data_IF_875624377772
#
_entry.id   IF_875624377772
#
_cell.length_a   1.000
_cell.length_b   1.000
_cell.length_c   1.000
_cell.angle_alpha   90.00
_cell.angle_beta   90.00
_cell.angle_gamma   90.00
#
_symmetry.space_group_name_H-M   'P 1'
#
loop_
_entity.id
_entity.type
_entity.pdbx_description
1 polymer ?
#
# COMPACT_ATOMS: atom_id res chain seq x y z
N UNK A 1 18.59 13.55 14.67
CA UNK A 1 19.88 12.03 14.76
C UNK A 1 19.68 11.30 12.53
N UNK A 2 20.53 10.68 12.47
CA UNK A 2 21.11 10.60 11.17
C UNK A 2 19.33 8.93 10.86
N UNK A 3 19.15 8.53 12.00
CA UNK A 3 18.05 7.43 12.31
C UNK A 3 16.86 8.13 11.84
N UNK A 4 16.68 9.35 12.45
CA UNK A 4 15.25 10.21 12.22
C UNK A 4 15.14 10.66 10.92
N UNK A 5 16.11 11.44 10.25
CA UNK A 5 16.17 11.48 9.58
C UNK A 5 15.68 10.21 7.64
N UNK A 6 16.49 9.01 8.34
CA UNK A 6 15.86 7.78 7.33
C UNK A 6 14.46 7.68 7.48
N UNK A 7 13.62 8.07 8.89
CA UNK A 7 12.89 8.08 9.40
C UNK A 7 11.36 9.24 9.11
N UNK A 8 12.39 9.78 8.35
CA UNK A 8 11.76 11.45 7.74
C UNK A 8 10.46 11.47 6.40
N UNK A 9 9.45 11.88 6.31
CA UNK A 9 9.03 11.47 4.71
C UNK A 9 9.87 12.20 3.92
N UNK A 10 10.27 11.36 2.70
CA UNK A 10 11.02 12.60 1.63
C UNK A 10 10.67 12.15 0.63
N UNK A 11 9.60 11.41 0.51
CA UNK A 11 8.28 11.38 -0.52
C UNK A 11 6.88 11.24 -0.22
N UNK A 12 6.25 11.79 0.13
CA UNK A 12 4.98 11.94 0.61
C UNK A 12 3.67 10.96 -0.43
N UNK A 13 3.09 10.43 0.26
CA UNK A 13 2.05 9.60 -1.18
C UNK A 13 0.57 10.87 -0.65
N UNK A 14 0.71 11.56 -1.72
CA UNK A 14 -0.28 12.39 -2.07
C UNK A 14 -0.68 13.30 -0.89
N UNK A 15 -1.16 13.98 -0.41
CA UNK A 15 -1.72 14.45 0.60
C UNK A 15 -2.48 13.82 1.76
N UNK A 16 -1.86 12.64 2.32
CA UNK A 16 -2.19 11.96 3.01
C UNK A 16 -1.30 12.23 4.62
N UNK A 17 -0.35 12.88 4.59
CA UNK A 17 0.63 12.58 5.74
C UNK A 17 1.47 11.76 6.11
N UNK A 18 1.14 10.69 4.77
CA UNK A 18 1.69 9.16 4.77
C UNK A 18 2.68 9.64 3.49
N UNK A 19 4.10 8.57 3.77
CA UNK A 19 5.58 8.55 2.97
C UNK A 19 5.82 7.81 3.27
N UNK A 20 7.19 8.00 2.14
CA UNK A 20 8.05 6.92 1.89
C UNK A 20 9.51 7.77 2.60
N UNK A 21 10.51 7.43 3.32
CA UNK A 21 11.84 7.99 4.53
C UNK A 21 13.10 7.18 3.17
N UNK A 22 14.05 7.09 3.61
CA UNK A 22 15.05 6.10 3.41
C UNK A 22 14.98 5.04 3.50
N UNK A 23 14.56 4.03 3.11
CA UNK A 23 13.93 2.29 3.36
C UNK A 23 13.18 2.14 4.23
N UNK A 24 11.53 3.29 4.54
CA UNK A 24 10.78 3.06 5.58
C UNK A 24 9.86 3.62 4.92
N UNK A 25 8.46 3.14 4.82
CA UNK A 25 7.72 3.63 4.56
C UNK A 25 6.76 3.76 6.26
N UNK A 26 6.51 5.24 6.31
CA UNK A 26 6.14 6.26 7.57
C UNK A 26 4.48 6.31 7.07
N UNK A 27 3.73 6.01 8.19
CA UNK A 27 2.45 5.87 8.21
C UNK A 27 1.93 6.37 9.92
N UNK A 28 1.05 6.53 10.15
CA UNK A 28 0.46 6.88 11.32
C UNK A 28 -0.67 6.80 12.08
N UNK A 29 -0.79 6.35 13.26
CA UNK A 29 -1.92 5.25 13.95
C UNK A 29 -2.27 6.49 15.03
N UNK A 30 -3.52 7.07 14.56
CA UNK A 30 -3.81 8.60 15.37
C UNK A 30 -2.25 9.53 15.37
N UNK A 31 -1.88 9.77 16.80
CA UNK A 31 -0.89 10.24 16.79
C UNK A 31 0.31 9.83 16.77
N UNK A 32 0.74 8.52 16.80
CA UNK A 32 1.96 7.54 16.82
C UNK A 32 2.53 7.63 15.41
N UNK A 33 3.87 7.99 15.36
CA UNK A 33 4.60 7.37 14.11
C UNK A 33 4.79 6.00 14.15
N UNK A 34 4.67 5.43 12.86
CA UNK A 34 4.83 4.32 12.49
C UNK A 34 5.87 3.97 11.67
N UNK A 35 6.92 3.39 11.95
CA UNK A 35 8.07 3.46 10.90
C UNK A 35 7.94 1.59 10.16
N UNK A 36 7.90 1.51 9.11
CA UNK A 36 7.35 -1.01 8.41
C UNK A 36 8.66 -0.27 7.36
N UNK A 37 8.81 -1.72 7.16
CA UNK A 37 9.06 -2.19 6.13
C UNK A 37 9.60 -3.98 5.88
N UNK A 38 8.84 -4.11 4.52
CA UNK A 38 8.43 -5.66 4.70
C UNK A 38 9.39 -6.30 3.21
N UNK A 39 10.03 -7.30 3.00
CA UNK A 39 10.71 -7.90 2.00
C UNK A 39 10.10 -9.06 1.76
N UNK A 40 9.99 -9.71 0.54
CA UNK A 40 10.06 -10.78 0.49
C UNK A 40 10.52 -11.60 -0.78
N UNK A 41 10.91 -12.74 -0.85
CA UNK A 41 11.55 -13.18 -2.14
C UNK A 41 10.87 -14.95 -2.16
N UNK A 42 11.30 -15.71 -3.34
CA UNK A 42 10.41 -16.98 -3.05
C UNK A 42 10.80 -18.37 -2.34
N UNK A 43 10.17 -18.43 -1.21
CA UNK A 43 9.76 -19.40 0.00
C UNK A 43 10.15 -18.32 1.16
N UNK A 44 10.12 -16.88 0.90
CA UNK A 44 10.58 -16.29 2.69
C UNK A 44 9.74 -15.02 2.05
N UNK A 45 9.55 -14.39 3.59
CA UNK A 45 8.86 -13.39 3.85
C UNK A 45 9.04 -12.67 5.44
N UNK A 46 9.42 -11.30 5.38
CA UNK A 46 9.74 -10.45 6.05
C UNK A 46 9.32 -9.32 6.61
N UNK A 47 8.95 -8.63 7.92
CA UNK A 47 8.58 -7.31 8.12
C UNK A 47 9.00 -6.67 9.19
N UNK A 48 9.34 -5.43 9.48
CA UNK A 48 9.65 -4.81 10.34
C UNK A 48 8.68 -3.76 10.58
N UNK A 49 8.52 -3.45 11.46
CA UNK A 49 7.42 -2.08 12.10
C UNK A 49 8.27 -1.67 13.54
N UNK A 50 8.37 -0.10 13.75
CA UNK A 50 8.92 0.03 14.86
C UNK A 50 7.91 1.33 15.14
N UNK A 51 7.36 1.63 16.35
CA UNK A 51 6.85 2.87 17.19
C UNK A 51 7.64 3.72 17.80
N UNK A 52 8.50 4.76 17.49
CA UNK A 52 9.50 5.38 17.88
C UNK A 52 9.49 5.55 19.33
N UNK A 53 7.96 6.23 19.29
CA UNK A 53 7.70 7.36 20.84
C UNK A 53 7.57 6.11 21.91
N UNK A 54 7.40 5.32 21.39
CA UNK A 54 7.13 4.14 22.59
C UNK A 54 7.98 3.20 22.48
N UNK A 55 9.13 3.31 22.24
CA UNK A 55 10.16 1.88 22.23
C UNK A 55 9.56 0.62 21.74
N UNK A 56 8.75 0.80 21.02
CA UNK A 56 8.42 -0.92 20.39
C UNK A 56 9.16 -1.08 19.04
N UNK A 57 9.85 -2.16 19.09
CA UNK A 57 10.18 -2.29 17.48
C UNK A 57 9.23 -4.03 17.71
N UNK A 58 8.65 -4.46 16.33
CA UNK A 58 8.32 -5.70 15.98
C UNK A 58 8.86 -5.75 14.56
N UNK A 59 9.42 -7.21 14.36
CA UNK A 59 10.11 -8.53 13.18
C UNK A 59 9.64 -9.55 13.34
N UNK A 60 8.91 -9.72 12.21
CA UNK A 60 8.96 -11.24 11.80
C UNK A 60 9.44 -11.53 10.25
N UNK A 61 9.66 -12.45 10.32
CA UNK A 61 10.38 -13.79 9.78
C UNK A 61 9.49 -14.91 9.56
N UNK A 62 9.27 -15.44 8.18
CA UNK A 62 9.10 -16.56 7.79
C UNK A 62 9.40 -17.17 6.67
N UNK A 63 9.89 -18.51 6.83
CA UNK A 63 10.29 -19.50 5.69
C UNK A 63 9.07 -20.15 4.54
N UNK A 64 8.07 -18.92 4.61
CA UNK A 64 6.87 -19.68 4.08
C UNK A 64 6.72 -18.69 3.11
N UNK A 65 7.25 -18.40 1.70
CA UNK A 65 6.66 -18.00 0.62
C UNK A 65 5.63 -17.37 0.70
N UNK A 66 4.76 -15.85 0.79
CA UNK A 66 3.31 -15.50 0.83
C UNK A 66 3.30 -15.26 1.84
N UNK A 67 3.89 -15.69 3.28
CA UNK A 67 2.88 -15.42 4.76
C UNK A 67 2.66 -14.11 4.60
N UNK A 68 1.44 -13.67 5.34
CA UNK A 68 1.05 -12.30 5.33
C UNK A 68 2.01 -11.20 6.38
N UNK A 69 3.20 -11.46 7.12
CA UNK A 69 4.19 -11.17 8.01
C UNK A 69 3.83 -9.54 8.43
N UNK A 70 3.59 -8.54 7.16
CA UNK A 70 3.42 -7.56 7.52
C UNK A 70 1.80 -6.85 8.90
N UNK A 71 0.91 -8.32 8.15
CA UNK A 71 -0.71 -8.34 9.42
C UNK A 71 0.09 -8.64 10.58
N UNK A 72 0.85 -10.09 10.37
CA UNK A 72 1.63 -10.20 12.04
C UNK A 72 1.87 -9.55 12.81
N UNK A 73 3.09 -8.47 12.15
CA UNK A 73 3.69 -7.44 13.35
C UNK A 73 2.87 -6.70 13.72
N UNK A 74 1.51 -6.43 12.60
CA UNK A 74 0.91 -5.18 13.22
C UNK A 74 0.06 -5.61 14.71
N UNK A 75 -0.45 -7.30 14.67
CA UNK A 75 -1.15 -7.79 15.75
C UNK A 75 -0.21 -7.90 16.67
N UNK A 76 0.72 -7.89 16.86
CA UNK A 76 1.81 -8.23 17.56
C UNK A 76 1.99 -6.67 17.84
N UNK A 77 2.38 -5.77 17.40
CA UNK A 77 2.63 -4.38 17.91
C UNK A 77 1.43 -3.51 18.69
N UNK A 78 -0.28 -3.47 18.08
CA UNK A 78 -0.95 -3.60 18.87
C UNK A 78 -1.12 -4.62 19.83
N UNK A 79 -0.81 -5.66 20.31
CA UNK A 79 -0.64 -6.44 21.50
C UNK A 79 -0.11 -5.79 22.43
N UNK A 80 1.31 -5.41 22.21
CA UNK A 80 2.13 -4.78 22.88
C UNK A 80 1.44 -3.26 23.61
N UNK A 81 1.11 -2.63 22.65
CA UNK A 81 0.73 -1.41 23.22
C UNK A 81 -0.61 -0.91 23.91
N UNK A 82 -1.50 -2.01 23.70
CA UNK A 82 -2.77 -2.24 24.62
C UNK A 82 -3.82 -1.56 23.73
N UNK A 83 -3.57 -1.21 22.25
CA UNK A 83 -4.58 -0.53 21.59
C UNK A 83 -4.26 -0.70 19.96
N UNK A 84 -5.05 -0.45 19.50
CA UNK A 84 -5.04 -0.82 17.91
C UNK A 84 -3.68 0.10 16.96
N UNK A 85 -2.94 -0.53 16.01
CA UNK A 85 -2.27 0.19 15.23
C UNK A 85 -2.85 -0.26 13.81
N UNK A 86 -3.09 0.82 12.80
CA UNK A 86 -3.72 0.50 11.80
C UNK A 86 -4.87 -0.30 11.67
N UNK A 87 -5.08 -0.96 12.59
CA UNK A 87 -5.67 -2.45 12.49
C UNK A 87 -6.61 -2.75 13.63
N UNK A 88 -7.79 -2.27 14.25
CA UNK A 88 -8.77 -2.76 15.04
C UNK A 88 -9.74 -3.73 14.51
N UNK A 89 -9.67 -3.80 13.24
CA UNK A 89 -10.73 -4.53 12.60
C UNK A 89 -10.09 -4.81 10.67
N UNK A 90 -9.64 -5.76 10.20
CA UNK A 90 -9.53 -6.13 9.22
C UNK A 90 -10.51 -5.52 7.90
N UNK A 91 -11.58 -5.61 8.60
CA UNK A 91 -12.59 -5.24 7.71
C UNK A 91 -13.15 -3.81 7.74
N UNK A 92 -12.45 -3.01 8.26
CA UNK A 92 -12.52 -1.83 8.98
C UNK A 92 -11.75 -0.68 9.09
N UNK A 93 -11.14 -0.48 8.09
CA UNK A 93 -10.21 0.62 7.71
C UNK A 93 -10.28 1.56 8.15
N UNK A 94 -9.29 2.19 8.81
CA UNK A 94 -9.21 4.00 8.84
C UNK A 94 -9.49 4.85 7.06
N UNK A 95 -10.55 5.56 6.79
CA UNK A 95 -10.16 5.94 6.00
C UNK A 95 -9.49 6.73 4.96
N UNK A 96 -8.86 6.76 3.90
CA UNK A 96 -7.49 7.92 3.93
C UNK A 96 -8.07 9.25 3.60
N UNK A 97 -7.19 9.89 4.71
CA UNK A 97 -7.57 11.59 4.76
C UNK A 97 -6.74 12.11 3.78
N UNK A 98 -7.22 12.37 2.54
CA UNK A 98 -7.02 13.14 1.10
C UNK A 98 -7.90 14.32 0.74
N UNK A 99 -7.82 15.23 0.44
CA UNK A 99 -8.56 16.47 -0.12
C UNK A 99 -8.27 16.37 -1.44
N UNK A 100 -7.58 15.28 -2.44
CA UNK A 100 -7.66 15.38 -3.80
C UNK A 100 -8.84 14.79 -3.96
N UNK A 101 -9.21 15.44 -5.52
CA UNK A 101 -11.05 14.95 -5.98
C UNK A 101 -10.15 14.60 -7.24
N UNK A 102 -10.63 13.42 -7.35
CA UNK A 102 -10.64 12.99 -9.36
C UNK A 102 -10.85 13.33 -10.17
N UNK A 103 -10.76 14.41 -11.24
CA UNK A 103 -11.38 14.81 -12.08
C UNK A 103 -12.57 14.05 -12.29
N UNK A 104 -13.67 14.80 -12.96
CA UNK A 104 -15.07 13.83 -13.02
C UNK A 104 -14.81 13.52 -14.70
N UNK A 105 -15.37 11.95 -14.32
CA UNK A 105 -15.13 11.26 -15.94
C UNK A 105 -13.76 10.41 -16.65
N UNK A 106 -12.56 10.80 -15.80
CA UNK A 106 -11.34 10.37 -15.54
C UNK A 106 -10.79 8.97 -15.25
N UNK A 107 -11.99 8.47 -13.89
CA UNK A 107 -11.97 7.03 -14.02
C UNK A 107 -12.42 6.05 -14.58
N UNK A 108 -12.68 6.44 -15.99
CA UNK A 108 -12.70 6.05 -17.35
C UNK A 108 -11.35 5.67 -17.94
N UNK A 109 -10.35 5.94 -17.60
CA UNK A 109 -8.80 5.65 -18.24
C UNK A 109 -8.48 4.28 -18.23
N UNK A 110 -8.50 4.25 -16.56
CA UNK A 110 -7.23 3.21 -15.84
C UNK A 110 -8.03 2.61 -15.73
N UNK A 111 -9.29 1.39 -16.08
CA UNK A 111 -9.54 0.16 -16.18
C UNK A 111 -9.02 -0.41 -17.67
N UNK A 112 -8.40 -1.65 -16.85
CA UNK A 112 -7.79 -2.17 -17.60
C UNK A 112 -7.20 -4.21 -17.30
N UNK A 113 -5.96 -4.95 -17.96
CA UNK A 113 -5.57 -5.78 -17.79
C UNK A 113 -3.77 -5.05 -17.85
N UNK A 114 -3.35 -5.03 -16.95
CA UNK A 114 -1.73 -4.66 -16.48
C UNK A 114 -1.16 -6.02 -16.31
N UNK A 115 0.17 -5.96 -17.16
CA UNK A 115 1.30 -7.07 -17.37
C UNK A 115 2.43 -6.46 -16.59
N UNK A 116 3.17 -7.73 -15.57
CA UNK A 116 4.87 -7.62 -15.50
C UNK A 116 5.10 -8.99 -15.89
N UNK A 117 6.36 -9.39 -16.11
CA UNK A 117 7.20 -10.75 -15.92
C UNK A 117 6.52 -11.60 -14.55
N UNK A 118 6.27 -10.90 -13.48
CA UNK A 118 6.11 -10.95 -11.86
C UNK A 118 4.57 -11.00 -11.66
N UNK A 119 3.43 -10.29 -11.85
CA UNK A 119 2.37 -10.45 -11.84
C UNK A 119 1.49 -9.18 -12.59
N UNK A 120 0.41 -10.23 -12.95
CA UNK A 120 -1.26 -9.61 -13.83
C UNK A 120 -1.90 -8.60 -12.53
N UNK A 121 -2.06 -7.71 -12.90
CA UNK A 121 -3.00 -6.56 -12.52
C UNK A 121 -4.46 -6.13 -12.84
N UNK A 122 -5.22 -6.64 -13.05
CA UNK A 122 -6.80 -5.93 -12.89
C UNK A 122 -7.11 -4.78 -12.61
N UNK A 123 -7.59 -3.73 -13.34
CA UNK A 123 -8.41 -2.31 -12.50
C UNK A 123 -9.55 -2.20 -13.71
N UNK A 124 -10.44 -2.65 -12.53
CA UNK A 124 -12.06 -2.80 -12.88
C UNK A 124 -12.44 -1.40 -12.45
N UNK A 125 -13.37 -0.97 -13.30
CA UNK A 125 -14.07 0.36 -13.14
C UNK A 125 -15.91 -0.03 -12.72
N UNK A 126 -15.99 0.70 -11.48
CA UNK A 126 -17.35 0.93 -11.24
C UNK A 126 -18.25 2.35 -10.78
N UNK A 127 -18.90 3.09 -11.91
CA UNK A 127 -19.11 4.10 -12.04
C UNK A 127 -18.02 5.04 -11.77
N UNK A 128 -17.75 5.77 -10.65
CA UNK A 128 -17.02 6.80 -10.43
C UNK A 128 -15.87 6.01 -9.27
N UNK A 129 -15.63 4.75 -9.36
CA UNK A 129 -14.82 4.51 -8.91
C UNK A 129 -13.84 3.07 -9.31
N UNK A 130 -12.47 2.56 -8.55
CA UNK A 130 -11.96 1.73 -9.20
C UNK A 130 -11.34 1.15 -8.80
N UNK A 131 -11.19 0.09 -8.67
CA UNK A 131 -10.72 -1.37 -7.72
C UNK A 131 -9.22 -2.11 -8.40
N UNK A 132 -8.39 -2.52 -7.62
CA UNK A 132 -7.55 -3.38 -8.39
C UNK A 132 -7.59 -4.57 -8.06
N UNK A 133 -7.58 -5.62 -8.63
CA UNK A 133 -8.04 -7.28 -8.17
C UNK A 133 -6.35 -7.62 -9.15
N UNK A 134 -5.62 -8.81 -7.77
CA UNK A 134 -4.95 -9.26 -7.80
C UNK A 134 -4.69 -10.88 -7.64
N UNK A 135 -3.79 -11.87 -8.02
CA UNK A 135 -3.73 -13.04 -7.37
C UNK A 135 -3.12 -13.22 -5.60
N UNK A 136 -3.49 -13.63 -5.38
CA UNK A 136 -3.38 -13.75 -3.47
C UNK A 136 -2.11 -15.14 -3.45
N UNK A 137 -1.17 -15.23 -2.84
CA UNK A 137 -0.81 -16.80 -2.15
C UNK A 137 -1.27 -17.86 -1.71
N UNK A 138 -2.10 -17.67 -1.57
CA UNK A 138 -3.04 -18.43 -0.51
C UNK A 138 -3.77 -19.17 -1.20
N UNK A 139 -3.92 -18.74 -2.89
CA UNK A 139 -4.75 -18.81 -3.90
C UNK A 139 -6.02 -17.97 -3.95
N UNK A 140 -7.08 -17.67 -5.13
CA UNK A 140 -7.79 -16.62 -5.54
C UNK A 140 -7.37 -15.74 -6.00
N UNK A 141 -8.21 -14.78 -5.65
CA UNK A 141 -7.64 -12.90 -5.82
C UNK A 141 -8.43 -12.04 -4.92
N UNK A 142 -7.38 -11.18 -4.47
CA UNK A 142 -8.49 -10.27 -3.79
C UNK A 142 -8.64 -8.59 -4.84
N UNK A 143 -9.28 -7.69 -4.16
CA UNK A 143 -10.02 -6.79 -5.13
C UNK A 143 -10.13 -5.70 -4.14
N UNK A 144 -9.31 -4.69 -4.36
CA UNK A 144 -9.32 -3.79 -3.21
C UNK A 144 -9.65 -2.32 -4.05
N UNK A 145 -10.82 -1.42 -3.09
CA UNK A 145 -10.98 -0.17 -4.00
C UNK A 145 -9.83 0.70 -3.69
N UNK A 146 -9.49 1.93 -4.30
CA UNK A 146 -8.61 2.48 -5.10
C UNK A 146 -8.82 4.10 -4.96
N UNK A 147 -8.60 4.76 -3.64
CA UNK A 147 -9.40 6.40 -3.82
C UNK A 147 -8.00 6.99 -4.22
N UNK A 148 -8.21 7.82 -4.71
CA UNK A 148 -7.33 9.21 -5.45
C UNK A 148 -6.34 9.84 -4.31
N UNK A 149 -5.40 10.33 -4.54
CA UNK A 149 -4.22 10.83 -3.91
C UNK A 149 -3.43 11.55 -4.34
N UNK A 150 -3.83 11.86 -5.95
CA UNK A 150 -2.89 12.79 -6.84
C UNK A 150 -3.62 12.52 -7.72
N UNK A 151 -2.70 13.47 -8.79
CA UNK A 151 -2.83 13.22 -10.38
C UNK A 151 -2.08 11.98 -10.42
N UNK A 152 -3.20 10.88 -11.42
CA UNK A 152 -2.51 9.47 -11.96
C UNK A 152 -1.95 8.81 -10.50
N UNK A 153 -2.38 9.08 -9.04
CA UNK A 153 -1.68 8.26 -8.06
C UNK A 153 -2.85 8.14 -7.13
N UNK A 154 -2.91 6.46 -6.49
CA UNK A 154 -4.33 5.69 -5.97
C UNK A 154 -3.44 5.55 -4.72
N UNK A 155 -4.10 5.37 -3.97
CA UNK A 155 -3.96 4.14 -2.67
C UNK A 155 -4.88 3.63 -2.59
N UNK A 156 -5.24 2.08 -2.05
CA UNK A 156 -5.82 1.10 -1.60
C UNK A 156 -6.35 1.04 -0.44
N UNK A 157 -7.65 2.04 -0.46
CA UNK A 157 -8.20 1.79 1.34
C UNK A 157 -8.92 0.55 1.81
N UNK A 158 -8.88 -0.45 1.19
CA UNK A 158 -9.12 -1.94 1.97
C UNK A 158 -8.35 -3.02 1.26
N UNK A 159 -8.85 -4.61 1.76
CA UNK A 159 -8.31 -5.52 1.68
C UNK A 159 -6.85 -5.82 2.62
N UNK A 160 -6.82 -7.02 2.75
CA UNK A 160 -6.12 -7.33 3.69
C UNK A 160 -4.54 -7.73 3.10
N UNK A 161 -4.64 -7.61 2.04
CA UNK A 161 -2.67 -7.50 1.70
C UNK A 161 -2.81 -6.31 0.70
N UNK A 162 -3.74 -5.83 0.53
CA UNK A 162 -3.37 -4.49 -0.61
C UNK A 162 -3.90 -3.34 0.39
N UNK A 163 -4.17 -3.19 1.66
CA UNK A 163 -4.71 -1.65 2.01
C UNK A 163 -3.12 -0.81 2.06
N UNK A 164 -2.90 0.74 1.48
CA UNK A 164 -2.22 1.10 1.73
C UNK A 164 -1.17 1.24 0.38
N UNK A 165 -1.10 0.44 -0.14
CA UNK A 165 -0.64 0.07 -1.12
C UNK A 165 -0.77 1.20 -2.50
N UNK A 166 0.47 1.44 -3.40
CA UNK A 166 0.09 2.81 -4.25
C UNK A 166 0.02 2.13 -5.43
N UNK A 167 -1.14 2.39 -6.46
CA UNK A 167 -1.03 2.12 -7.55
C UNK A 167 -0.97 3.78 -8.19
N UNK A 168 0.47 3.83 -8.81
CA UNK A 168 0.65 5.06 -9.92
C UNK A 168 0.57 4.78 -11.73
N UNK A 169 -0.22 5.19 -12.09
CA UNK A 169 -0.53 4.88 -13.16
C UNK A 169 0.04 5.91 -13.86
N UNK A 170 0.60 5.76 -15.09
CA UNK A 170 1.79 6.55 -16.17
C UNK A 170 1.35 6.08 -17.54
N UNK A 171 1.60 7.95 -17.65
CA UNK A 171 0.91 7.97 -19.07
C UNK A 171 2.28 7.93 -20.51
N UNK A 172 1.61 7.76 -21.34
CA UNK A 172 2.61 7.59 -22.35
C UNK A 172 2.75 9.20 -23.26
N UNK A 173 3.90 9.38 -24.36
CA UNK A 173 3.47 10.91 -24.60
C UNK A 173 2.27 11.18 -25.59
N UNK A 174 1.63 10.11 -25.71
CA UNK A 174 0.41 10.95 -25.85
C UNK A 174 -1.07 11.32 -25.43
N UNK A 175 -0.48 11.26 -24.12
CA UNK A 175 -1.04 11.18 -22.96
C UNK A 175 -2.26 10.28 -21.81
N UNK A 176 -1.91 9.08 -22.65
CA UNK A 176 -3.06 8.38 -22.40
C UNK A 176 -2.34 7.05 -21.40
N UNK A 177 -3.06 6.35 -20.70
CA UNK A 177 -2.02 5.24 -19.58
C UNK A 177 -2.16 3.78 -20.47
N UNK A 178 -0.99 4.03 -20.30
CA UNK A 178 0.10 2.64 -21.06
C UNK A 178 0.48 1.41 -19.95
N UNK A 179 0.87 2.00 -18.78
CA UNK A 179 1.08 1.27 -17.25
C UNK A 179 0.60 1.70 -16.31
N UNK A 180 0.90 0.82 -15.06
CA UNK A 180 0.81 1.39 -13.71
C UNK A 180 2.19 0.57 -12.73
N UNK A 181 2.35 1.84 -11.72
CA UNK A 181 3.35 1.25 -10.90
C UNK A 181 2.40 0.65 -9.95
N UNK A 182 3.15 -0.48 -9.28
CA UNK A 182 2.67 -1.44 -7.88
C UNK A 182 3.68 -2.05 -7.46
N UNK A 183 3.94 -1.85 -5.71
CA UNK A 183 4.96 -2.45 -5.06
C UNK A 183 6.52 -2.49 -5.45
N UNK A 184 6.42 -1.06 -6.36
CA UNK A 184 7.96 -0.68 -6.97
C UNK A 184 7.96 -1.68 -8.55
N UNK A 185 7.32 -1.92 -8.65
CA UNK A 185 7.57 -2.74 -10.40
C UNK A 185 6.27 -2.27 -10.97
N UNK A 186 6.73 -1.86 -12.50
CA UNK A 186 5.89 -2.27 -13.81
C UNK A 186 4.58 -2.56 -14.54
N UNK A 187 3.93 -2.08 -14.20
CA UNK A 187 3.00 -3.74 -15.00
C UNK A 187 1.98 -2.36 -16.30
N UNK A 188 2.62 -3.37 -17.24
CA UNK A 188 1.90 -2.77 -18.99
C UNK A 188 0.34 -3.07 -19.18
N UNK A 189 -0.19 -2.23 -19.60
CA UNK A 189 -1.71 -2.21 -20.06
C UNK A 189 -1.04 -3.27 -21.41
N UNK A 190 -2.20 -3.75 -21.57
CA UNK A 190 -2.83 -5.04 -22.65
C UNK A 190 -3.41 -4.44 -23.22
#
# INVERSE_FOLDING_TARGET
>A
GSLEQMQSISMPFGDTGTGYGMGWQVRWAGNLKVVSHGGALSGVATHSLMVPSEGIGVVALANLGGANVSLLVQQLASTLMDEPIFYSDPQNYPPIDTRYVVPDGSMSEYPGVYRSDEATIEIKGRNSSISFVHSVPEGGTEEANLVGIGEDLFMAEDGVRSQGTLAFFVRNTGGEVNSVLVGGQQHWLQ
#
